data_IF_832528500783
#
_entry.id   IF_832528500783
#
_cell.length_a   1.000
_cell.length_b   1.000
_cell.length_c   1.000
_cell.angle_alpha   90.00
_cell.angle_beta   90.00
_cell.angle_gamma   90.00
#
_symmetry.space_group_name_H-M   'P 1'
#
loop_
_entity.id
_entity.type
_entity.pdbx_description
1 polymer ?
#
# COMPACT_ATOMS: atom_id res chain seq x y z
N UNK A 1 26.40 -10.02 -12.00
CA UNK A 1 25.23 -10.86 -11.95
C UNK A 1 24.13 -9.25 -12.51
N UNK A 2 23.96 -9.13 -13.79
CA UNK A 2 22.63 -8.23 -14.62
C UNK A 2 21.73 -8.22 -12.82
N UNK A 3 21.59 -6.90 -12.49
CA UNK A 3 20.11 -6.61 -11.79
C UNK A 3 18.94 -6.77 -12.55
N UNK A 4 18.12 -7.76 -12.60
CA UNK A 4 17.04 -8.16 -13.43
C UNK A 4 16.20 -6.68 -12.52
N UNK A 5 16.30 -6.02 -12.30
CA UNK A 5 15.16 -5.09 -11.95
C UNK A 5 14.33 -4.34 -12.62
N UNK A 6 13.12 -4.99 -12.06
CA UNK A 6 11.68 -4.44 -13.13
C UNK A 6 12.48 -3.59 -13.81
N UNK A 7 12.48 -3.13 -15.45
CA UNK A 7 13.13 -2.78 -16.30
C UNK A 7 12.67 -1.29 -16.73
N UNK A 8 11.65 -1.03 -15.99
CA UNK A 8 10.70 0.41 -16.08
C UNK A 8 10.78 0.72 -14.63
N UNK A 9 11.61 1.44 -13.96
CA UNK A 9 11.68 2.55 -13.04
C UNK A 9 10.78 3.14 -13.02
N UNK A 10 9.48 3.37 -12.37
CA UNK A 10 8.33 3.90 -12.26
C UNK A 10 8.76 5.53 -11.93
N UNK A 11 9.97 6.04 -10.92
CA UNK A 11 10.28 7.40 -10.40
C UNK A 11 11.67 6.86 -11.08
N UNK A 12 12.78 7.32 -12.18
CA UNK A 12 14.01 7.36 -12.33
C UNK A 12 14.87 7.64 -11.24
N UNK A 13 14.58 8.59 -10.52
CA UNK A 13 15.48 8.95 -9.25
C UNK A 13 14.92 8.54 -8.43
N UNK A 14 16.51 8.28 -7.21
CA UNK A 14 15.80 7.54 -5.83
C UNK A 14 15.48 8.45 -5.14
N UNK A 15 15.95 9.75 -5.04
CA UNK A 15 15.32 10.82 -4.20
C UNK A 15 13.88 11.48 -4.12
N UNK A 16 13.79 11.26 -5.73
CA UNK A 16 12.19 11.48 -6.12
C UNK A 16 11.28 10.31 -5.49
N UNK A 17 11.48 9.40 -6.15
CA UNK A 17 11.42 7.77 -5.36
C UNK A 17 10.57 7.75 -3.51
N UNK A 18 11.79 8.05 -3.05
CA UNK A 18 11.56 8.06 -1.39
C UNK A 18 10.50 9.72 -1.21
N UNK A 19 10.42 10.79 -1.65
CA UNK A 19 9.62 11.49 -1.42
C UNK A 19 8.12 11.21 -1.72
N UNK A 20 8.21 9.82 -2.92
CA UNK A 20 6.71 9.67 -3.45
C UNK A 20 6.19 8.50 -2.56
N UNK A 21 6.99 8.01 -1.98
CA UNK A 21 7.16 6.92 -1.24
C UNK A 21 6.49 7.27 -0.02
N UNK A 22 7.20 8.53 0.80
CA UNK A 22 6.21 8.90 2.01
C UNK A 22 5.05 9.31 1.60
N UNK A 23 4.59 9.72 0.70
CA UNK A 23 3.18 10.76 0.38
C UNK A 23 2.75 9.44 0.03
N UNK A 24 2.60 8.77 -0.73
CA UNK A 24 1.98 7.40 -1.20
C UNK A 24 1.84 6.91 0.35
N UNK A 25 2.57 6.45 1.02
CA UNK A 25 2.33 5.51 2.40
C UNK A 25 1.38 6.79 3.49
N UNK A 26 1.61 8.21 3.74
CA UNK A 26 0.72 8.92 4.64
C UNK A 26 -0.97 8.72 4.10
N UNK A 27 -0.68 8.81 2.64
CA UNK A 27 -2.61 8.84 1.68
C UNK A 27 -2.52 7.48 2.62
N UNK A 28 -2.05 6.53 2.01
CA UNK A 28 -2.75 5.06 2.01
C UNK A 28 -2.89 4.80 3.62
N UNK A 29 -2.13 5.53 4.35
CA UNK A 29 -3.02 5.03 6.09
C UNK A 29 -3.79 5.60 6.28
N UNK A 30 -3.52 6.67 6.35
CA UNK A 30 -4.83 8.03 6.45
C UNK A 30 -6.50 7.48 5.84
N UNK A 31 -6.24 7.16 5.03
CA UNK A 31 -6.91 6.16 4.09
C UNK A 31 -7.24 5.09 4.39
N UNK A 32 -6.78 4.22 4.65
CA UNK A 32 -7.31 2.87 5.52
C UNK A 32 -7.80 3.11 7.32
N UNK A 33 -7.01 3.78 8.06
CA UNK A 33 -7.70 4.52 9.30
C UNK A 33 -9.16 5.13 8.79
N UNK A 34 -9.18 6.06 7.77
CA UNK A 34 -10.33 6.68 7.94
C UNK A 34 -11.37 5.80 7.41
N UNK A 35 -11.22 4.82 6.60
CA UNK A 35 -12.37 3.43 6.49
C UNK A 35 -12.52 2.20 7.59
N UNK A 36 -11.82 2.22 8.37
CA UNK A 36 -11.54 1.45 9.61
C UNK A 36 -12.60 1.81 10.31
N UNK A 37 -12.16 3.34 10.59
CA UNK A 37 -13.39 4.48 11.70
C UNK A 37 -14.65 4.63 11.39
N UNK A 38 -14.83 4.51 9.93
CA UNK A 38 -16.18 4.71 9.63
C UNK A 38 -17.25 3.70 9.64
N UNK A 39 -16.56 2.57 9.80
CA UNK A 39 -16.99 0.87 9.83
C UNK A 39 -17.01 0.78 11.81
N UNK A 40 -16.27 0.84 12.39
CA UNK A 40 -16.04 0.96 14.07
C UNK A 40 -17.28 0.87 14.94
N UNK A 41 -18.73 1.43 14.01
CA UNK A 41 -19.55 1.48 14.60
C UNK A 41 -20.49 0.08 14.49
N UNK A 42 -20.26 -0.51 13.21
CA UNK A 42 -20.64 -1.83 13.24
C UNK A 42 -20.04 -3.02 13.86
N UNK A 43 -20.43 -3.58 14.92
CA UNK A 43 -19.84 -4.63 15.54
C UNK A 43 -18.79 -5.95 14.66
N UNK A 44 -17.43 -5.35 14.88
CA UNK A 44 -17.08 -6.13 13.59
C UNK A 44 -16.89 -7.84 14.41
N UNK A 45 -17.72 -8.23 13.57
CA UNK A 45 -17.11 -9.85 13.81
C UNK A 45 -15.97 -10.25 13.84
N UNK A 46 -15.11 -10.18 14.95
CA UNK A 46 -14.05 -10.79 14.79
C UNK A 46 -13.93 -11.84 14.59
N UNK A 47 -12.94 -12.13 13.72
CA UNK A 47 -12.50 -13.86 13.30
C UNK A 47 -12.50 -14.45 14.18
N UNK A 48 -12.94 -15.28 14.77
CA UNK A 48 -12.97 -16.24 15.85
C UNK A 48 -11.41 -17.70 15.12
N UNK A 49 -10.74 -17.06 15.88
CA UNK A 49 -9.61 -18.13 15.41
C UNK A 49 -9.17 -19.27 16.00
N UNK A 50 -10.12 -19.52 16.97
CA UNK A 50 -9.66 -20.70 18.03
C UNK A 50 -10.84 -21.75 17.07
N UNK A 51 -12.11 -21.55 16.82
CA UNK A 51 -13.13 -21.94 16.00
C UNK A 51 -12.90 -21.59 14.40
N UNK A 52 -11.77 -21.40 13.65
CA UNK A 52 -11.45 -21.60 12.16
C UNK A 52 -11.18 -22.16 11.39
N UNK A 53 -12.45 -22.51 11.01
CA UNK A 53 -12.04 -24.00 9.70
C UNK A 53 -12.45 -23.37 7.98
N UNK A 54 -10.96 -23.35 7.87
CA UNK A 54 -10.70 -23.16 6.25
C UNK A 54 -11.98 -23.11 5.10
N UNK A 55 -12.91 -24.28 5.12
CA UNK A 55 -14.13 -24.92 4.80
C UNK A 55 -15.14 -24.00 4.99
N UNK A 56 -15.39 -23.06 6.17
CA UNK A 56 -16.39 -22.93 6.29
C UNK A 56 -16.21 -21.39 6.12
N UNK A 57 -15.04 -20.62 5.56
CA UNK A 57 -14.91 -19.64 5.54
C UNK A 57 -15.47 -18.73 4.06
N UNK A 58 -16.50 -17.61 4.49
CA UNK A 58 -17.25 -16.94 3.20
C UNK A 58 -16.41 -15.97 2.66
N UNK A 59 -16.48 -15.67 1.36
CA UNK A 59 -15.87 -14.58 0.73
C UNK A 59 -14.84 -13.69 1.63
N UNK A 60 -15.82 -12.91 1.91
CA UNK A 60 -16.17 -11.57 3.45
C UNK A 60 -15.01 -12.07 4.01
N UNK A 61 -15.06 -13.21 4.28
CA UNK A 61 -13.98 -13.73 5.87
C UNK A 61 -12.72 -13.77 5.11
N UNK A 62 -12.56 -14.23 3.99
CA UNK A 62 -11.06 -14.64 3.33
C UNK A 62 -10.50 -13.31 2.64
N UNK A 63 -11.28 -12.08 2.00
CA UNK A 63 -10.88 -11.16 2.03
C UNK A 63 -9.95 -10.61 3.31
N UNK A 64 -10.80 -10.37 4.12
CA UNK A 64 -10.57 -9.74 5.73
C UNK A 64 -9.13 -10.45 5.84
N UNK A 65 -9.11 -11.91 5.87
CA UNK A 65 -7.85 -12.22 6.27
C UNK A 65 -6.87 -11.85 5.64
N UNK A 66 -6.90 -11.42 4.01
CA UNK A 66 -5.68 -11.36 3.27
C UNK A 66 -5.58 -9.99 3.07
N UNK A 67 -6.39 -9.45 3.62
CA UNK A 67 -6.16 -7.47 4.16
C UNK A 67 -5.36 -7.60 5.11
N UNK A 68 -5.54 -7.99 6.13
CA UNK A 68 -4.87 -8.53 7.32
C UNK A 68 -3.06 -8.79 7.30
N UNK A 69 -2.95 -10.21 6.59
CA UNK A 69 -1.97 -10.24 6.29
C UNK A 69 -1.23 -9.48 5.15
N UNK A 70 -1.82 -8.64 4.32
CA UNK A 70 -1.01 -7.80 3.46
C UNK A 70 -0.90 -6.32 4.65
N UNK A 71 -1.80 -6.49 5.34
CA UNK A 71 -1.67 -4.85 6.45
C UNK A 71 -0.39 -5.21 7.33
N UNK A 72 -0.18 -6.55 7.83
CA UNK A 72 1.07 -7.19 8.58
C UNK A 72 2.43 -7.40 7.61
N UNK A 73 2.29 -7.25 6.67
CA UNK A 73 3.32 -7.85 5.43
C UNK A 73 4.01 -6.35 5.33
N UNK A 74 3.05 -5.15 5.08
CA UNK A 74 3.50 -3.97 5.14
C UNK A 74 4.14 -3.33 6.41
N UNK A 75 3.33 -3.66 7.73
CA UNK A 75 4.02 -2.74 8.90
C UNK A 75 5.14 -3.46 9.31
N UNK A 76 5.51 -4.71 9.15
CA UNK A 76 6.58 -6.09 9.71
C UNK A 76 7.49 -6.34 8.90
N UNK A 77 7.49 -5.49 7.56
CA UNK A 77 8.76 -5.48 6.58
C UNK A 77 10.38 -5.56 7.25
N UNK A 78 11.34 -5.75 7.11
CA UNK A 78 12.29 -5.59 7.60
C UNK A 78 12.64 -4.30 7.13
N UNK A 79 12.56 -3.04 5.93
CA UNK A 79 12.58 -1.98 6.40
C UNK A 79 11.45 -1.08 5.94
N UNK A 80 10.46 -0.93 6.39
CA UNK A 80 9.34 -0.84 6.05
C UNK A 80 8.06 -0.07 6.87
N UNK A 81 8.18 -0.21 8.40
CA UNK A 81 7.43 0.73 9.16
C UNK A 81 8.12 2.16 8.56
N UNK A 82 7.00 3.21 8.27
CA UNK A 82 7.03 4.71 8.16
C UNK A 82 7.26 5.22 9.28
N UNK A 83 7.10 4.85 10.23
CA UNK A 83 7.57 5.27 12.03
C UNK A 83 9.13 4.60 11.56
N UNK A 84 9.74 4.27 11.23
CA UNK A 84 11.33 3.80 10.85
C UNK A 84 11.72 4.79 9.62
N UNK A 85 11.29 4.79 8.58
CA UNK A 85 11.57 5.71 7.77
C UNK A 85 11.53 7.36 7.63
N UNK A 86 10.31 7.50 8.54
CA UNK A 86 10.04 9.07 8.77
C UNK A 86 11.11 9.74 9.90
N UNK A 87 11.24 8.74 10.95
CA UNK A 87 12.35 8.93 11.89
C UNK A 87 13.31 8.82 11.53
N UNK A 88 14.02 8.08 10.26
CA UNK A 88 15.03 8.16 10.03
C UNK A 88 15.46 9.72 9.12
N UNK A 89 14.51 9.87 8.36
CA UNK A 89 14.63 10.82 7.08
C UNK A 89 15.04 12.27 7.95
N UNK A 90 14.02 12.06 9.43
CA UNK A 90 13.95 13.30 10.66
C UNK A 90 15.68 13.51 11.43
N UNK A 91 16.24 12.42 11.47
CA UNK A 91 17.26 12.04 12.49
C UNK A 91 18.67 12.22 11.83
N UNK A 92 18.57 12.20 10.48
CA UNK A 92 19.80 11.23 9.35
C UNK A 92 19.79 12.19 7.96
N UNK A 93 18.05 12.94 7.66
CA UNK A 93 18.14 13.32 6.53
C UNK A 93 18.29 12.25 5.20
N UNK A 94 17.61 12.29 3.86
CA UNK A 94 17.66 11.22 2.79
C UNK A 94 18.72 10.41 2.92
N UNK A 95 19.91 10.92 3.26
CA UNK A 95 21.17 10.48 2.60
C UNK A 95 21.54 8.76 3.49
N UNK A 96 21.24 8.73 4.32
CA UNK A 96 21.16 7.52 5.07
C UNK A 96 20.51 6.61 5.71
N UNK A 97 19.47 6.54 4.67
CA UNK A 97 18.44 5.24 4.82
C UNK A 97 19.15 4.28 4.05
N UNK A 98 19.18 3.06 4.56
CA UNK A 98 19.63 1.90 3.54
C UNK A 98 18.71 1.50 2.95
N UNK A 99 18.72 2.11 1.71
CA UNK A 99 17.25 2.21 0.74
C UNK A 99 17.34 1.24 -0.17
N UNK A 100 16.73 0.00 0.17
CA UNK A 100 16.85 -0.86 -0.61
C UNK A 100 15.23 -0.38 -1.57
N UNK A 101 15.08 0.30 -2.69
CA UNK A 101 14.17 0.65 -3.24
C UNK A 101 12.93 -0.56 -3.30
N UNK A 102 14.24 -1.68 -3.88
CA UNK A 102 12.82 -3.23 -4.12
C UNK A 102 12.47 -3.31 -2.92
N UNK A 103 12.58 -3.39 -1.68
CA UNK A 103 12.11 -3.28 -0.29
C UNK A 103 10.16 -2.20 0.13
N UNK A 104 10.95 -1.25 -0.61
CA UNK A 104 10.20 0.35 -0.95
C UNK A 104 8.97 -0.41 -1.79
N UNK A 105 9.64 -0.60 -3.08
CA UNK A 105 7.93 -1.11 -3.54
C UNK A 105 7.48 -2.18 -3.52
N UNK A 106 7.98 -2.93 -2.58
CA UNK A 106 7.15 -4.21 -2.57
C UNK A 106 6.24 -3.66 -1.00
N UNK A 107 6.50 -2.97 -0.27
CA UNK A 107 6.00 -2.22 0.55
C UNK A 107 4.41 -1.58 0.12
N UNK A 108 4.86 -0.43 -0.78
CA UNK A 108 3.58 -0.58 -1.44
C UNK A 108 2.82 -1.07 -2.24
N UNK A 109 3.47 -2.63 -2.66
CA UNK A 109 2.54 -3.18 -2.94
C UNK A 109 1.44 -4.31 -2.23
N UNK A 110 2.07 -4.37 -1.35
CA UNK A 110 1.84 -4.93 0.07
C UNK A 110 0.32 -3.81 0.70
N UNK A 111 0.58 -2.65 1.05
CA UNK A 111 0.02 -1.47 1.61
C UNK A 111 -1.16 -1.40 0.09
N UNK A 112 -1.36 -1.22 -1.04
CA UNK A 112 -1.68 -1.52 -2.27
C UNK A 112 -2.77 -2.50 -1.70
N UNK A 113 -2.66 -3.81 -1.80
CA UNK A 113 -3.18 -4.96 -1.57
C UNK A 113 -4.13 -4.94 -0.43
N UNK A 114 -3.45 -4.48 0.45
CA UNK A 114 -3.83 -4.40 2.06
C UNK A 114 -5.49 -3.78 1.90
N UNK A 115 -5.43 -2.06 1.43
CA UNK A 115 -6.47 -1.60 0.93
C UNK A 115 -7.67 -2.01 0.25
N UNK A 116 -6.90 -2.82 -1.21
CA UNK A 116 -8.01 -3.57 -2.15
C UNK A 116 -8.81 -4.11 -1.39
N UNK A 117 -7.98 -5.18 -0.35
CA UNK A 117 -8.49 -6.46 0.57
C UNK A 117 -9.90 -5.89 1.27
N UNK A 118 -9.55 -4.39 1.94
CA UNK A 118 -10.29 -3.51 2.96
C UNK A 118 -11.47 -3.46 2.06
N UNK A 119 -11.64 -2.88 0.99
CA UNK A 119 -12.22 -2.54 0.39
C UNK A 119 -13.20 -3.18 -0.14
N UNK A 120 -12.75 -4.44 -0.78
CA UNK A 120 -13.72 -5.54 -0.89
C UNK A 120 -14.34 -6.21 0.77
N UNK A 121 -13.64 -6.23 1.80
CA UNK A 121 -14.23 -6.31 2.46
C UNK A 121 -15.25 -5.86 3.13
N UNK A 122 -15.22 -4.38 3.15
CA UNK A 122 -16.43 -3.45 3.65
C UNK A 122 -17.88 -3.59 2.53
N UNK A 123 -17.19 -3.24 1.36
CA UNK A 123 -18.60 -2.67 0.07
C UNK A 123 -18.31 -4.43 -0.96
N UNK A 124 -17.83 -4.84 -0.59
CA UNK A 124 -18.03 -6.54 -1.41
C UNK A 124 -16.99 -6.63 -2.68
N UNK A 125 -17.00 -7.29 -3.70
CA UNK A 125 -16.17 -7.90 -4.52
C UNK A 125 -15.97 -6.65 -5.61
N UNK A 126 -17.47 -6.32 -6.11
CA UNK A 126 -17.34 -5.46 -7.15
C UNK A 126 -17.46 -3.62 -6.94
N UNK A 127 -17.93 -3.65 -6.02
CA UNK A 127 -18.10 -2.17 -5.10
C UNK A 127 -16.57 -2.16 -4.61
N UNK A 128 -16.14 -2.95 -3.93
CA UNK A 128 -14.87 -2.51 -3.64
C UNK A 128 -13.71 -2.54 -4.57
N UNK A 129 -13.40 -2.93 -5.61
CA UNK A 129 -12.76 -2.45 -6.84
C UNK A 129 -13.31 -1.37 -7.54
N UNK A 130 -14.35 -0.74 -7.64
CA UNK A 130 -15.27 0.68 -7.85
C UNK A 130 -14.25 1.73 -7.14
N UNK A 131 -14.25 1.38 -5.73
CA UNK A 131 -14.31 2.11 -4.41
C UNK A 131 -12.70 2.26 -4.94
N UNK A 132 -11.77 1.12 -5.00
CA UNK A 132 -10.06 1.12 -5.00
C UNK A 132 -9.49 2.54 -6.20
N UNK A 133 -10.43 1.70 -7.35
CA UNK A 133 -10.34 2.92 -8.80
C UNK A 133 -10.12 4.44 -8.22
N UNK A 134 -11.41 4.84 -7.30
CA UNK A 134 -11.49 6.45 -6.99
C UNK A 134 -10.46 6.92 -5.55
N UNK A 135 -9.95 5.49 -4.91
CA UNK A 135 -9.43 6.09 -3.67
C UNK A 135 -8.03 6.86 -3.84
N UNK A 136 -7.98 7.81 -2.72
CA UNK A 136 -6.43 8.71 -2.87
C UNK A 136 -5.54 7.87 -2.91
N UNK A 137 -4.89 6.97 -2.92
CA UNK A 137 -3.78 6.32 -3.31
C UNK A 137 -3.73 5.56 -4.75
N UNK A 138 -5.09 5.00 -5.28
CA UNK A 138 -4.91 4.96 -6.45
C UNK A 138 -4.68 6.19 -8.00
N UNK A 139 -5.63 6.84 -7.24
CA UNK A 139 -5.49 8.24 -7.66
C UNK A 139 -3.89 9.03 -7.63
N UNK A 140 -3.43 9.18 -6.43
CA UNK A 140 -1.93 9.45 -6.61
C UNK A 140 -0.93 8.47 -7.73
N UNK A 141 -1.02 7.57 -7.54
CA UNK A 141 -0.57 6.34 -8.69
C UNK A 141 -0.60 7.01 -9.75
N UNK A 142 -2.09 7.23 -10.31
CA UNK A 142 -2.54 7.48 -11.55
C UNK A 142 -2.21 9.05 -11.90
N UNK A 143 -1.87 9.86 -10.97
CA UNK A 143 -1.21 11.59 -11.52
C UNK A 143 0.48 11.23 -11.87
N UNK A 144 0.85 10.38 -11.11
CA UNK A 144 2.34 9.91 -11.24
C UNK A 144 2.56 9.60 -12.81
N UNK A 145 1.55 8.39 -13.32
CA UNK A 145 1.95 7.55 -14.18
C UNK A 145 1.14 8.67 -15.51
N UNK A 146 0.42 9.77 -15.25
CA UNK A 146 0.59 10.79 -16.60
C UNK A 146 1.41 11.90 -16.20
N UNK A 147 1.99 11.91 -15.15
CA UNK A 147 3.34 12.94 -15.42
C UNK A 147 4.21 12.19 -16.22
N UNK A 148 4.70 11.18 -15.55
CA UNK A 148 5.78 10.50 -16.19
C UNK A 148 5.77 11.10 -17.92
N UNK A 149 4.20 10.24 -18.36
CA UNK A 149 4.40 10.03 -19.65
C UNK A 149 4.21 11.24 -20.60
N UNK A 150 4.00 12.56 -19.78
CA UNK A 150 3.97 13.73 -20.30
C UNK A 150 4.99 14.60 -20.77
N UNK A 151 5.98 14.07 -19.37
CA UNK A 151 7.69 13.97 -19.68
C UNK A 151 8.01 13.60 -20.60
N UNK A 152 8.04 12.42 -20.96
CA UNK A 152 8.52 11.53 -22.25
C UNK A 152 8.08 12.09 -23.80
N UNK A 153 6.65 12.62 -23.54
CA UNK A 153 6.64 13.21 -24.70
C UNK A 153 6.47 14.34 -25.09
N UNK A 154 7.13 15.30 -23.91
CA UNK A 154 7.89 16.55 -24.44
C UNK A 154 9.19 16.43 -25.12
N UNK A 155 10.06 15.21 -24.51
CA UNK A 155 11.28 15.03 -24.76
C UNK A 155 11.50 14.61 -26.26
N UNK A 156 10.58 14.04 -27.02
CA UNK A 156 10.45 13.55 -28.34
C UNK A 156 10.13 14.83 -29.05
#
# INVERSE_FOLDING_TARGET
>A
MKQVGFSYRLIPSDADFIKFTIKYDMILVATMISLWMMFLGEKPEFFDFENFELSKVTFRGTVGILGIMMAGAYLCGPNNCIIFCLFDVALFGYKTIGFKRIGKELAMIYGFLALAFLLMYLFGFFFGVLWLLVSPPSLLLGFQFLKRRNVKESQD
#
